data_IF_893145326480
#
_entry.id   IF_893145326480
#
_cell.length_a   1.000
_cell.length_b   1.000
_cell.length_c   1.000
_cell.angle_alpha   90.00
_cell.angle_beta   90.00
_cell.angle_gamma   90.00
#
_symmetry.space_group_name_H-M   'P 1'
#
loop_
_entity.id
_entity.type
_entity.pdbx_description
1 polymer ?
#
# COMPACT_ATOMS: atom_id res chain seq x y z
N UNK A 1 3.42 -61.27 55.87
CA UNK A 1 2.24 -62.07 55.38
C UNK A 1 1.53 -60.92 54.46
N UNK A 2 1.08 -61.04 53.48
CA UNK A 2 0.49 -60.49 52.76
C UNK A 2 -1.04 -60.18 52.95
N UNK A 3 -1.44 -58.32 52.53
CA UNK A 3 -2.98 -59.20 52.87
C UNK A 3 -3.04 -57.49 51.91
N UNK A 4 -3.18 -57.51 50.38
CA UNK A 4 -3.68 -56.54 49.41
C UNK A 4 -5.15 -55.93 49.88
N UNK A 5 -5.82 -54.87 49.47
CA UNK A 5 -6.27 -53.95 48.60
C UNK A 5 -7.18 -53.02 48.20
N UNK A 6 -6.81 -51.90 47.39
CA UNK A 6 -8.06 -50.74 47.32
C UNK A 6 -7.68 -49.80 47.11
N UNK A 7 -7.08 -49.00 46.02
CA UNK A 7 -8.22 -48.70 44.75
C UNK A 7 -8.72 -47.07 45.20
N UNK A 8 -8.38 -46.05 44.50
CA UNK A 8 -8.28 -44.93 43.84
C UNK A 8 -9.54 -43.58 44.27
N UNK A 9 -9.75 -42.66 44.72
CA UNK A 9 -10.44 -41.48 44.04
C UNK A 9 -9.79 -40.02 44.11
N UNK A 10 -10.21 -39.16 42.99
CA UNK A 10 -9.55 -38.43 42.99
C UNK A 10 -11.08 -36.96 43.49
N UNK A 11 -10.56 -35.81 43.79
CA UNK A 11 -10.98 -34.73 43.83
C UNK A 11 -10.49 -33.77 45.12
N UNK A 12 -10.35 -32.21 45.00
CA UNK A 12 -10.26 -31.71 44.06
C UNK A 12 -9.76 -30.16 45.16
N UNK A 13 -8.31 -29.51 44.83
CA UNK A 13 -8.18 -28.28 45.22
C UNK A 13 -8.50 -27.22 44.70
N UNK A 14 -9.64 -26.33 44.60
CA UNK A 14 -9.83 -25.23 44.58
C UNK A 14 -9.40 -24.19 45.17
N UNK A 15 -8.18 -23.87 44.80
CA UNK A 15 -7.38 -22.51 45.17
C UNK A 15 -7.90 -21.34 44.29
N UNK A 16 -8.87 -20.90 44.68
CA UNK A 16 -9.60 -18.96 44.47
C UNK A 16 -8.35 -18.29 44.42
N UNK A 17 -7.20 -18.47 43.60
CA UNK A 17 -6.17 -17.31 43.11
C UNK A 17 -6.58 -16.29 41.95
N UNK A 18 -7.81 -15.26 41.72
CA UNK A 18 -8.37 -14.91 41.14
C UNK A 18 -6.78 -13.70 40.22
N UNK A 19 -6.86 -14.40 39.12
CA UNK A 19 -6.12 -13.65 37.89
C UNK A 19 -6.97 -13.09 37.53
N UNK A 20 -6.34 -11.57 38.07
CA UNK A 20 -6.94 -10.43 37.33
C UNK A 20 -6.45 -10.08 36.15
N UNK A 21 -6.75 -11.11 35.13
CA UNK A 21 -6.92 -11.29 33.77
C UNK A 21 -7.47 -9.30 33.35
N UNK A 22 -6.32 -8.71 33.02
CA UNK A 22 -6.15 -7.60 32.11
C UNK A 22 -6.51 -7.93 30.66
N UNK A 23 -7.95 -7.54 30.43
CA UNK A 23 -7.82 -8.12 29.05
C UNK A 23 -6.77 -6.70 28.77
N UNK A 24 -6.18 -7.14 27.61
CA UNK A 24 -5.58 -6.55 26.47
C UNK A 24 -6.85 -5.41 26.04
N UNK A 25 -6.74 -4.58 26.18
CA UNK A 25 -8.44 -3.39 25.40
C UNK A 25 -7.63 -3.45 23.78
N UNK A 26 -8.27 -4.18 23.52
CA UNK A 26 -8.19 -3.78 21.73
C UNK A 26 -8.55 -2.48 21.32
N UNK A 27 -7.55 -1.61 21.52
CA UNK A 27 -7.34 -0.45 21.36
C UNK A 27 -6.29 -0.74 19.71
N UNK A 28 -6.83 -1.34 18.93
CA UNK A 28 -5.72 -1.77 17.55
C UNK A 28 -5.68 -0.37 17.64
N UNK A 29 -4.23 -0.15 17.62
CA UNK A 29 -3.49 1.45 17.50
C UNK A 29 -3.62 1.30 15.93
N UNK A 30 -4.33 2.30 16.06
CA UNK A 30 -4.71 2.52 14.07
C UNK A 30 -3.14 2.51 13.45
N UNK A 31 -3.46 2.18 12.22
CA UNK A 31 -2.41 1.71 11.55
C UNK A 31 -1.93 3.50 11.22
N UNK A 32 -0.32 3.13 11.33
CA UNK A 32 0.66 4.73 11.36
C UNK A 32 -0.04 5.12 9.83
N UNK A 33 -0.37 6.33 10.04
CA UNK A 33 -1.50 7.19 9.27
C UNK A 33 0.03 7.85 8.39
N UNK A 34 0.67 7.72 7.26
CA UNK A 34 1.44 9.07 6.61
C UNK A 34 0.38 9.98 5.78
N UNK A 35 0.43 10.73 6.30
CA UNK A 35 -0.71 12.04 5.48
C UNK A 35 0.24 12.91 4.35
N UNK A 36 1.37 12.00 3.86
CA UNK A 36 2.52 12.32 2.64
C UNK A 36 2.07 12.78 1.44
N UNK A 37 0.96 11.81 1.29
CA UNK A 37 0.16 12.16 -0.27
C UNK A 37 0.88 10.80 -0.95
N UNK A 38 1.35 9.98 -0.39
CA UNK A 38 1.66 8.83 -1.44
C UNK A 38 0.49 8.00 -1.39
N UNK A 39 0.75 7.27 -2.34
CA UNK A 39 -0.40 6.20 -2.78
C UNK A 39 -0.69 5.04 -1.96
N UNK A 40 0.47 4.69 -1.90
CA UNK A 40 0.91 3.27 -1.19
C UNK A 40 1.36 3.65 0.81
N UNK A 41 0.59 4.88 1.57
CA UNK A 41 0.89 5.45 2.27
C UNK A 41 0.79 4.42 3.41
N UNK A 42 -0.09 3.55 3.34
CA UNK A 42 -0.57 2.23 4.89
C UNK A 42 0.96 1.40 4.93
N UNK A 43 1.66 1.29 3.53
CA UNK A 43 2.62 0.67 3.41
C UNK A 43 4.33 0.81 4.34
N UNK A 44 4.16 1.34 5.09
CA UNK A 44 5.68 2.19 5.80
C UNK A 44 6.68 0.88 5.35
N UNK A 45 6.59 0.05 5.36
CA UNK A 45 7.78 -0.95 5.03
C UNK A 45 8.36 -0.62 3.25
N UNK A 46 7.20 -0.05 2.09
CA UNK A 46 7.22 -0.12 0.69
C UNK A 46 9.16 0.56 0.47
N UNK A 47 9.77 -0.32 -0.14
CA UNK A 47 10.72 0.36 -0.74
C UNK A 47 10.61 1.31 -2.31
N UNK A 48 9.67 1.58 -2.17
CA UNK A 48 9.35 3.00 -3.25
C UNK A 48 8.12 3.63 -2.46
N UNK A 49 8.15 5.04 -3.15
CA UNK A 49 7.02 5.45 -2.94
C UNK A 49 6.08 6.19 -4.00
N UNK A 50 5.06 6.05 -4.24
CA UNK A 50 4.08 6.06 -5.34
C UNK A 50 3.59 7.75 -5.18
N UNK A 51 3.58 8.41 -5.84
CA UNK A 51 2.71 9.57 -5.96
C UNK A 51 1.87 9.95 -7.09
N UNK A 52 0.74 10.67 -7.48
CA UNK A 52 -0.13 11.04 -8.47
C UNK A 52 0.52 12.83 -7.96
N UNK A 53 1.41 12.92 -9.42
CA UNK A 53 1.72 14.61 -9.88
C UNK A 53 0.21 15.51 -9.91
N UNK A 54 0.55 16.78 -9.48
CA UNK A 54 -0.83 17.55 -10.13
C UNK A 54 -0.31 18.68 -10.56
N UNK A 55 -1.20 19.60 -11.45
CA UNK A 55 -0.70 20.64 -11.59
C UNK A 55 -2.68 21.45 -11.58
N UNK A 56 -2.06 22.66 -11.73
CA UNK A 56 -3.22 23.55 -11.96
C UNK A 56 -3.61 24.31 -13.24
N UNK A 57 -4.94 24.02 -13.46
CA UNK A 57 -5.17 24.29 -14.59
C UNK A 57 -6.79 25.47 -14.84
N UNK A 58 -6.67 25.90 -15.68
CA UNK A 58 -7.34 26.97 -15.66
C UNK A 58 -8.79 26.12 -16.63
N UNK A 59 -10.38 26.11 -16.00
CA UNK A 59 -11.03 25.85 -16.29
C UNK A 59 -12.51 26.22 -16.16
N UNK A 60 -13.98 26.09 -16.91
CA UNK A 60 -15.04 26.81 -16.37
C UNK A 60 -15.43 26.18 -15.50
N UNK A 61 -16.21 27.19 -15.18
CA UNK A 61 -16.96 26.24 -13.94
C UNK A 61 -18.53 26.40 -14.49
N UNK A 62 -19.43 25.83 -13.51
CA UNK A 62 -21.02 26.00 -14.22
C UNK A 62 -21.50 27.26 -15.06
N UNK A 63 -20.93 28.37 -14.64
CA UNK A 63 -21.41 30.03 -14.80
C UNK A 63 -20.61 30.11 -15.76
N UNK A 64 -19.52 29.97 -16.68
CA UNK A 64 -18.58 30.10 -17.51
C UNK A 64 -17.58 30.76 -16.87
N UNK A 65 -17.27 30.93 -15.77
CA UNK A 65 -15.87 31.56 -15.08
C UNK A 65 -14.93 31.04 -15.02
N UNK A 66 -14.03 31.68 -15.60
CA UNK A 66 -12.58 30.85 -15.12
C UNK A 66 -11.62 30.60 -13.87
N UNK A 67 -11.87 29.13 -13.63
CA UNK A 67 -11.66 28.96 -12.29
C UNK A 67 -10.28 28.37 -12.49
N UNK A 68 -9.26 27.86 -11.39
CA UNK A 68 -7.94 27.30 -11.00
C UNK A 68 -8.39 25.80 -10.71
N UNK A 69 -8.22 24.72 -11.03
CA UNK A 69 -8.63 23.38 -10.79
C UNK A 69 -7.15 22.52 -10.82
N UNK A 70 -7.49 21.94 -9.69
CA UNK A 70 -6.09 20.67 -9.43
C UNK A 70 -6.43 19.22 -10.02
N UNK A 71 -5.48 18.90 -10.88
CA UNK A 71 -5.88 17.66 -11.63
C UNK A 71 -4.72 16.81 -11.63
N UNK A 72 -4.79 15.43 -12.08
CA UNK A 72 -3.83 14.99 -11.84
C UNK A 72 -2.80 14.59 -13.10
N UNK A 73 -1.72 14.85 -12.97
CA UNK A 73 -0.36 15.35 -13.75
C UNK A 73 0.25 14.33 -14.79
N UNK A 74 0.25 13.13 -13.61
CA UNK A 74 1.16 11.99 -14.34
C UNK A 74 1.56 11.12 -12.68
N UNK A 75 2.05 9.91 -12.77
CA UNK A 75 2.69 9.16 -11.43
C UNK A 75 3.65 9.27 -11.52
N UNK A 76 4.68 9.72 -10.01
CA UNK A 76 6.21 9.19 -10.00
C UNK A 76 5.88 8.04 -8.90
N UNK A 77 7.36 7.83 -8.80
CA UNK A 77 7.65 6.58 -7.97
C UNK A 77 9.20 7.39 -8.06
N UNK A 78 9.42 7.14 -6.63
CA UNK A 78 10.39 7.11 -5.70
C UNK A 78 11.09 6.10 -5.08
N UNK A 79 12.51 6.25 -5.50
CA UNK A 79 13.10 4.99 -4.74
C UNK A 79 13.78 5.13 -3.62
N UNK A 80 14.41 4.38 -2.11
CA UNK A 80 15.38 4.66 -1.62
C UNK A 80 16.59 4.03 -2.28
N UNK A 81 17.48 4.65 -2.00
CA UNK A 81 18.64 3.96 -1.82
C UNK A 81 19.80 3.95 -0.61
N UNK A 82 19.58 2.74 -0.20
CA UNK A 82 20.15 2.20 1.27
C UNK A 82 22.06 2.42 1.19
N UNK A 83 22.46 2.58 0.16
CA UNK A 83 23.95 2.34 -0.12
C UNK A 83 24.01 4.18 -0.53
N UNK A 84 23.44 4.71 -0.54
CA UNK A 84 23.78 6.56 -0.86
C UNK A 84 22.98 7.23 0.76
N UNK A 85 21.87 6.57 1.16
CA UNK A 85 20.79 7.18 1.67
C UNK A 85 20.13 8.14 1.21
N UNK A 86 20.03 8.14 -0.20
CA UNK A 86 19.16 9.19 -0.33
C UNK A 86 17.76 8.52 -1.87
N UNK A 87 16.57 9.74 -1.40
CA UNK A 87 15.71 9.08 -2.52
C UNK A 87 15.73 9.47 -3.83
N UNK A 88 15.41 9.13 -4.69
CA UNK A 88 15.78 9.48 -5.89
C UNK A 88 14.26 9.00 -6.51
N UNK A 89 14.30 9.97 -7.63
CA UNK A 89 12.65 9.61 -8.63
C UNK A 89 13.34 8.53 -9.91
N UNK A 90 12.61 7.33 -9.50
CA UNK A 90 13.03 5.99 -10.65
C UNK A 90 12.29 6.22 -11.54
N UNK A 91 11.10 6.43 -11.75
CA UNK A 91 9.80 6.63 -12.54
C UNK A 91 8.83 7.91 -12.72
N UNK A 92 8.83 8.18 -14.29
CA UNK A 92 7.24 9.34 -14.10
C UNK A 92 7.17 8.98 -14.96
N UNK A 93 5.68 9.19 -15.37
CA UNK A 93 4.71 9.17 -16.61
C UNK A 93 4.08 9.84 -16.53
N UNK A 94 3.40 10.78 -17.88
CA UNK A 94 2.43 11.87 -17.67
C UNK A 94 0.91 10.95 -17.52
N UNK A 95 0.00 11.60 -17.55
CA UNK A 95 -1.48 11.20 -17.69
C UNK A 95 -1.42 11.42 -18.97
N UNK A 96 -0.94 12.43 -20.19
CA UNK A 96 -1.32 11.87 -21.64
C UNK A 96 -0.82 10.79 -22.11
N UNK A 97 0.59 10.36 -21.53
CA UNK A 97 1.28 9.11 -22.13
C UNK A 97 0.04 7.93 -21.27
N UNK A 98 0.28 8.20 -20.02
CA UNK A 98 -0.58 7.19 -19.66
C UNK A 98 -2.06 6.40 -19.96
N UNK A 99 -2.83 7.77 -21.00
CA UNK A 99 -4.01 7.69 -21.04
C UNK A 99 -3.59 7.10 -22.91
N UNK A 100 -2.61 7.37 -23.39
CA UNK A 100 -2.41 6.92 -24.98
C UNK A 100 -1.74 5.98 -24.91
N UNK A 101 -1.30 5.05 -23.77
CA UNK A 101 -0.64 3.61 -23.88
C UNK A 101 -2.20 2.79 -23.98
N UNK A 102 -3.04 2.72 -22.93
CA UNK A 102 -3.85 2.61 -22.57
C UNK A 102 -4.84 2.51 -23.51
N UNK A 103 -5.32 3.65 -24.37
CA UNK A 103 -5.78 3.90 -25.43
C UNK A 103 -5.06 2.46 -26.96
N UNK A 104 -4.15 2.54 -26.81
CA UNK A 104 -3.29 1.51 -27.50
C UNK A 104 -3.29 0.31 -27.55
N UNK A 105 -3.60 -0.33 -25.64
CA UNK A 105 -3.76 -1.45 -25.71
C UNK A 105 -4.70 -2.37 -25.78
N UNK A 106 -5.61 -1.84 -26.55
CA UNK A 106 -7.25 -2.28 -27.06
C UNK A 106 -7.77 -3.36 -25.85
N UNK A 107 -8.20 -2.90 -24.56
CA UNK A 107 -8.55 -3.49 -23.60
C UNK A 107 -7.72 -4.86 -23.28
N UNK A 108 -6.01 -4.75 -23.21
CA UNK A 108 -4.72 -5.80 -22.89
C UNK A 108 -4.59 -4.87 -21.70
N UNK A 109 -3.95 -5.55 -20.81
CA UNK A 109 -2.58 -5.08 -19.82
C UNK A 109 -1.75 -4.82 -20.65
N UNK A 110 -1.29 -3.34 -19.64
CA UNK A 110 0.03 -2.65 -20.89
C UNK A 110 0.80 -2.44 -19.69
N UNK A 111 2.22 -2.13 -19.92
CA UNK A 111 2.86 -1.80 -19.20
C UNK A 111 3.20 -0.01 -19.64
N UNK A 112 3.18 0.58 -18.20
CA UNK A 112 2.75 2.10 -18.87
C UNK A 112 4.00 2.43 -18.65
N UNK A 113 5.24 2.32 -18.30
CA UNK A 113 6.53 2.64 -17.91
C UNK A 113 7.42 1.68 -17.12
N UNK A 114 8.92 1.87 -17.26
CA UNK A 114 9.58 0.62 -16.75
C UNK A 114 11.13 1.60 -16.59
N UNK A 115 11.70 1.43 -15.60
CA UNK A 115 13.38 1.77 -15.52
C UNK A 115 13.52 1.40 -13.84
N UNK A 116 14.89 1.12 -13.70
CA UNK A 116 15.56 1.23 -12.37
C UNK A 116 15.04 -0.25 -12.03
N UNK A 117 14.02 -1.39 -12.67
CA UNK A 117 14.14 -2.40 -12.50
C UNK A 117 12.11 -2.11 -12.06
N UNK A 118 12.01 -0.64 -11.48
CA UNK A 118 10.34 -0.73 -11.60
C UNK A 118 9.97 -0.54 -12.91
N UNK A 119 8.51 -1.60 -12.35
CA UNK A 119 7.74 -1.53 -13.81
C UNK A 119 6.40 -1.16 -13.40
N UNK A 120 5.35 -0.02 -13.75
CA UNK A 120 4.20 1.02 -13.62
C UNK A 120 3.19 -0.24 -14.85
N UNK A 121 2.20 -0.93 -14.65
CA UNK A 121 1.37 -1.11 -15.26
C UNK A 121 -0.06 -0.95 -15.08
N UNK A 122 -0.89 -1.14 -15.83
CA UNK A 122 -2.43 -0.80 -15.91
C UNK A 122 -3.02 -2.55 -16.46
N UNK A 123 -4.22 -2.59 -16.17
CA UNK A 123 -5.02 -4.05 -16.68
C UNK A 123 -6.40 -2.92 -17.21
N UNK A 124 -7.15 -3.86 -18.02
CA UNK A 124 -8.48 -3.67 -18.26
C UNK A 124 -9.47 -3.00 -17.70
N UNK A 125 -9.62 -3.86 -16.05
CA UNK A 125 -10.32 -3.25 -15.35
C UNK A 125 -10.33 -2.41 -14.58
N UNK A 126 -9.35 -1.24 -14.90
CA UNK A 126 -8.89 -0.49 -13.98
C UNK A 126 -8.08 -0.26 -13.29
N UNK A 127 -7.22 -1.08 -12.77
CA UNK A 127 -6.47 -1.09 -12.02
C UNK A 127 -5.10 -0.98 -12.16
N UNK A 128 -4.53 -0.38 -11.61
CA UNK A 128 -3.02 0.21 -11.53
C UNK A 128 -2.25 -0.81 -10.39
N UNK A 129 -0.90 -1.38 -11.17
CA UNK A 129 -0.24 -2.02 -10.24
C UNK A 129 1.43 -1.97 -10.64
N UNK A 130 1.74 -1.61 -9.52
CA UNK A 130 3.64 -1.22 -9.67
C UNK A 130 4.36 -2.69 -8.84
N UNK A 131 5.37 -3.14 -9.93
CA UNK A 131 6.48 -4.12 -9.50
C UNK A 131 7.70 -3.23 -9.29
N UNK A 132 8.39 -3.92 -8.09
CA UNK A 132 9.86 -2.90 -7.37
C UNK A 132 10.77 -3.68 -7.05
N UNK A 133 12.17 -3.46 -6.97
CA UNK A 133 12.96 -4.41 -6.43
C UNK A 133 12.87 -4.20 -5.11
N UNK A 134 13.36 -5.06 -4.29
CA UNK A 134 13.01 -4.61 -2.57
C UNK A 134 14.50 -5.38 -2.56
N UNK A 135 14.47 -5.36 -1.01
CA UNK A 135 15.86 -6.30 -0.36
C UNK A 135 15.51 -7.55 -0.25
N UNK A 136 14.21 -8.19 -0.21
CA UNK A 136 13.44 -9.18 0.08
C UNK A 136 13.14 -9.41 -0.85
N UNK A 137 13.00 -9.47 -2.27
CA UNK A 137 12.25 -9.90 -3.57
C UNK A 137 11.48 -8.99 -4.12
N UNK A 138 10.72 -8.78 -4.87
CA UNK A 138 9.80 -8.02 -5.64
C UNK A 138 8.50 -7.57 -4.78
N UNK A 139 8.60 -5.85 -4.70
CA UNK A 139 7.65 -5.59 -3.80
C UNK A 139 6.64 -5.34 -5.01
N UNK A 140 5.46 -5.65 -4.75
CA UNK A 140 3.91 -5.02 -5.42
C UNK A 140 2.82 -4.17 -4.87
N UNK A 141 2.50 -3.43 -5.39
CA UNK A 141 1.45 -2.46 -5.24
C UNK A 141 0.41 -2.45 -5.85
N UNK A 142 -0.71 -1.98 -5.94
CA UNK A 142 -2.02 -2.33 -6.56
C UNK A 142 -3.06 -1.15 -6.27
N UNK A 143 -3.53 -0.88 -7.26
CA UNK A 143 -4.29 0.64 -6.91
C UNK A 143 -5.19 0.53 -8.12
N UNK A 144 -6.49 0.88 -7.42
CA UNK A 144 -7.88 1.55 -8.84
C UNK A 144 -7.18 3.16 -9.01
N UNK A 145 -7.06 3.03 -10.45
CA UNK A 145 -7.39 4.56 -11.58
C UNK A 145 -8.32 5.22 -11.21
N UNK A 146 -8.31 6.45 -9.96
CA UNK A 146 -9.45 7.40 -9.70
C UNK A 146 -9.16 9.25 -10.74
N UNK A 147 -8.32 9.04 -11.57
CA UNK A 147 -8.33 10.28 -12.26
C UNK A 147 -8.62 10.16 -13.78
#
# INVERSE_FOLDING_TARGET
MVKKLGLSMIAAVIMVTGALSVSADDTETPPPNFTDGRVNAYDAAAPVAIYETHETIWAEDENGWAVQVDVVSGIEVWQWDPTTETAHKTLYVSIEEIETLIAESDGSDVVLAQMGGAVLNYSDDGTLWLVAPSTSGSYFFSWEKDF
#
